data_IF_395417215059
#
_entry.id   IF_395417215059
#
_cell.length_a   1.000
_cell.length_b   1.000
_cell.length_c   1.000
_cell.angle_alpha   90.00
_cell.angle_beta   90.00
_cell.angle_gamma   90.00
#
_symmetry.space_group_name_H-M   'P 1'
#
loop_
_entity.id
_entity.type
_entity.pdbx_description
1 polymer ?
#
# COMPACT_ATOMS: atom_id res chain seq x y z
N UNK A 1 -2.16 26.49 3.71
CA UNK A 1 -2.95 25.37 2.80
C UNK A 1 -2.19 25.12 1.52
N UNK A 2 -1.78 23.78 1.08
CA UNK A 2 -1.15 23.51 0.19
C UNK A 2 -2.41 22.72 -0.67
N UNK A 3 -2.28 23.16 -1.77
CA UNK A 3 -3.56 22.61 -2.78
C UNK A 3 -3.46 21.33 -3.04
N UNK A 4 -4.73 20.48 -2.78
CA UNK A 4 -4.58 19.15 -3.53
C UNK A 4 -4.24 18.58 -4.64
N UNK A 5 -3.32 18.51 -5.01
CA UNK A 5 -2.91 17.94 -6.38
C UNK A 5 -3.32 16.67 -6.77
N UNK A 6 -3.76 16.14 -7.67
CA UNK A 6 -4.66 14.94 -7.71
C UNK A 6 -3.09 14.34 -8.47
N UNK A 7 -2.90 13.06 -7.55
CA UNK A 7 -2.07 12.28 -8.00
C UNK A 7 -2.17 11.13 -9.08
N UNK A 8 -1.59 11.10 -10.46
CA UNK A 8 -2.00 10.27 -11.25
C UNK A 8 -2.42 8.51 -11.15
N UNK A 9 -1.21 8.28 -10.51
CA UNK A 9 -1.03 6.88 -9.64
C UNK A 9 -2.76 6.64 -8.87
N UNK A 10 -2.53 7.58 -7.72
CA UNK A 10 -3.95 7.25 -6.92
C UNK A 10 -5.44 7.45 -8.06
N UNK A 11 -5.60 7.89 -8.62
CA UNK A 11 -6.54 7.70 -9.70
C UNK A 11 -6.60 6.34 -10.24
N UNK A 12 -5.48 5.79 -10.85
CA UNK A 12 -5.73 5.09 -11.61
C UNK A 12 -5.73 3.89 -10.39
N UNK A 13 -5.25 3.64 -9.71
CA UNK A 13 -5.41 2.39 -8.19
C UNK A 13 -7.13 2.56 -7.86
N UNK A 14 -7.94 3.87 -8.13
CA UNK A 14 -8.96 4.16 -7.20
C UNK A 14 -9.69 3.52 -8.40
N UNK A 15 -9.83 3.85 -9.78
CA UNK A 15 -10.29 3.12 -11.52
C UNK A 15 -10.37 1.81 -10.90
N UNK A 16 -9.63 0.53 -10.94
CA UNK A 16 -8.99 -0.72 -10.57
C UNK A 16 -10.19 -0.94 -9.34
N UNK A 17 -9.98 -0.29 -8.31
CA UNK A 17 -10.82 -0.60 -7.32
C UNK A 17 -12.36 -0.47 -7.48
N UNK A 18 -12.69 0.33 -8.56
CA UNK A 18 -13.92 0.92 -8.65
C UNK A 18 -14.72 -0.08 -9.41
N UNK A 19 -13.80 -0.59 -10.64
CA UNK A 19 -13.84 -1.66 -11.68
C UNK A 19 -14.30 -3.04 -10.80
N UNK A 20 -13.20 -3.44 -9.87
CA UNK A 20 -13.53 -4.62 -8.83
C UNK A 20 -15.10 -4.51 -7.77
N UNK A 21 -15.48 -3.25 -7.58
CA UNK A 21 -16.54 -3.00 -6.29
C UNK A 21 -17.69 -3.54 -7.70
N UNK A 22 -17.83 -2.59 -9.00
CA UNK A 22 -18.56 -2.92 -9.85
C UNK A 22 -19.05 -4.05 -10.40
N UNK A 23 -17.99 -4.66 -10.43
CA UNK A 23 -17.82 -6.20 -11.02
C UNK A 23 -18.65 -7.63 -9.78
N UNK A 24 -18.40 -7.39 -8.49
CA UNK A 24 -18.64 -7.77 -7.25
C UNK A 24 -19.65 -7.84 -6.30
N UNK A 25 -19.80 -6.04 -6.48
CA UNK A 25 -20.68 -5.34 -4.99
C UNK A 25 -19.84 -6.02 -3.69
N UNK A 26 -20.81 -5.13 -2.81
CA UNK A 26 -20.21 -5.56 -1.35
C UNK A 26 -20.50 -6.95 -0.70
N UNK A 27 -20.10 -6.83 0.42
CA UNK A 27 -20.31 -8.50 0.97
C UNK A 27 -19.59 -9.31 1.29
N UNK A 28 -18.25 -9.20 0.03
CA UNK A 28 -17.20 -10.44 0.52
C UNK A 28 -16.27 -10.21 1.56
N UNK A 29 -15.13 -11.38 1.99
CA UNK A 29 -13.88 -11.30 2.14
C UNK A 29 -13.09 -10.02 1.54
N UNK A 30 -12.38 -9.52 2.80
CA UNK A 30 -11.12 -8.14 2.45
C UNK A 30 -10.29 -9.33 1.35
N UNK A 31 -9.62 -10.47 1.93
CA UNK A 31 -9.02 -10.83 1.29
C UNK A 31 -9.39 -11.18 -0.69
N UNK A 32 -10.38 -10.95 -0.80
CA UNK A 32 -11.27 -11.67 -2.13
C UNK A 32 -11.01 -10.33 -2.97
N UNK A 33 -11.56 -9.40 -2.63
CA UNK A 33 -10.98 -7.55 -2.92
C UNK A 33 -9.68 -7.53 -3.19
N UNK A 34 -8.84 -7.87 -2.47
CA UNK A 34 -7.37 -7.91 -2.51
C UNK A 34 -6.92 -8.70 -3.73
N UNK A 35 -7.30 -9.94 -3.75
CA UNK A 35 -7.12 -10.60 -5.10
C UNK A 35 -7.24 -9.74 -6.39
N UNK A 36 -8.55 -9.76 -6.30
CA UNK A 36 -9.25 -9.30 -7.19
C UNK A 36 -8.74 -7.56 -7.89
N UNK A 37 -8.34 -6.75 -6.81
CA UNK A 37 -7.42 -5.22 -7.05
C UNK A 37 -6.10 -6.00 -8.00
N UNK A 38 -5.34 -6.66 -6.69
CA UNK A 38 -4.27 -7.25 -7.81
C UNK A 38 -4.55 -7.83 -9.03
N UNK A 39 -4.98 -8.35 -9.46
CA UNK A 39 -5.41 -8.49 -10.91
C UNK A 39 -5.73 -7.46 -11.68
N UNK A 40 -6.52 -6.83 -10.95
CA UNK A 40 -7.02 -5.24 -12.26
C UNK A 40 -5.42 -4.49 -11.88
N UNK A 41 -4.47 -4.69 -11.20
CA UNK A 41 -3.46 -3.65 -11.60
C UNK A 41 -2.22 -4.46 -12.00
N UNK A 42 -2.24 -5.75 -12.32
CA UNK A 42 -1.66 -6.25 -13.14
C UNK A 42 -2.25 -6.07 -14.62
N UNK A 43 -3.45 -6.45 -14.84
CA UNK A 43 -4.08 -5.64 -16.01
C UNK A 43 -3.77 -4.64 -16.97
N UNK A 44 -3.54 -3.23 -15.63
CA UNK A 44 -3.04 -2.03 -15.85
C UNK A 44 -1.81 -1.87 -16.04
N UNK A 45 -0.68 -2.64 -15.84
CA UNK A 45 0.77 -3.09 -15.92
C UNK A 45 0.78 -1.83 -15.06
N UNK A 46 0.22 -1.97 -13.45
CA UNK A 46 0.62 -1.04 -12.61
C UNK A 46 1.70 -1.77 -11.56
N UNK A 47 3.02 -1.21 -11.32
CA UNK A 47 3.98 -2.25 -10.29
C UNK A 47 3.11 -2.20 -9.24
N UNK A 48 2.95 -3.66 -8.13
CA UNK A 48 2.80 -3.84 -6.92
C UNK A 48 3.61 -4.36 -6.42
N UNK A 49 3.87 -4.45 -5.27
CA UNK A 49 4.03 -5.36 -3.67
C UNK A 49 2.83 -6.09 -2.59
N UNK A 50 2.38 -7.07 -2.39
CA UNK A 50 1.13 -7.35 -1.63
C UNK A 50 1.53 -7.67 -0.73
N UNK A 51 0.99 -7.82 0.64
CA UNK A 51 0.76 -7.78 1.96
C UNK A 51 2.39 -7.76 2.28
N UNK A 52 3.30 -6.16 2.09
CA UNK A 52 4.37 -5.54 2.25
C UNK A 52 4.74 -5.71 3.82
N UNK A 53 5.58 -6.39 4.45
CA UNK A 53 5.88 -6.51 6.54
C UNK A 53 6.38 -5.57 6.38
N UNK A 54 6.12 -4.78 7.18
CA UNK A 54 6.74 -3.72 7.84
C UNK A 54 7.15 -3.54 9.21
N UNK A 55 8.58 -3.04 9.36
CA UNK A 55 9.17 -3.53 10.89
C UNK A 55 9.28 -2.01 11.50
N UNK A 56 9.51 -2.41 12.96
CA UNK A 56 9.78 -1.54 13.39
C UNK A 56 10.48 -1.32 14.27
N UNK A 57 11.26 -0.22 14.18
CA UNK A 57 12.57 0.18 15.35
C UNK A 57 11.83 0.58 16.54
N UNK A 58 11.92 0.14 17.80
CA UNK A 58 11.93 0.31 18.73
C UNK A 58 13.04 0.12 19.91
N UNK A 59 13.82 1.09 20.03
CA UNK A 59 14.78 1.80 20.63
C UNK A 59 16.01 0.98 19.52
N UNK A 60 16.75 0.47 20.31
CA UNK A 60 17.74 -0.39 19.54
C UNK A 60 17.65 -2.01 18.76
N UNK A 61 16.41 -1.94 19.04
CA UNK A 61 15.93 -3.31 18.61
C UNK A 61 14.77 -3.36 17.43
N UNK A 62 15.08 -4.05 16.27
CA UNK A 62 14.44 -4.25 15.12
C UNK A 62 13.22 -5.03 15.39
N UNK A 63 12.31 -5.07 15.87
CA UNK A 63 11.32 -5.84 15.85
C UNK A 63 10.62 -6.15 14.35
N UNK A 64 10.59 -7.03 13.77
CA UNK A 64 9.99 -7.65 12.59
C UNK A 64 8.24 -8.32 13.21
N UNK A 65 7.65 -7.40 13.93
CA UNK A 65 6.60 -7.13 14.26
C UNK A 65 5.42 -6.95 13.16
N UNK A 66 4.62 -8.11 12.81
CA UNK A 66 3.23 -8.19 12.43
C UNK A 66 2.85 -7.41 11.64
N UNK A 67 3.00 -6.34 11.22
CA UNK A 67 2.21 -5.48 10.40
C UNK A 67 2.75 -6.09 8.83
N UNK A 68 1.45 -5.48 8.29
CA UNK A 68 1.08 -6.51 6.78
C UNK A 68 0.74 -5.19 5.80
N UNK A 69 1.19 -4.47 5.23
CA UNK A 69 0.58 -3.67 4.14
C UNK A 69 -0.46 -4.29 3.06
N UNK A 70 -1.18 -4.07 2.85
CA UNK A 70 -1.92 -4.71 1.28
C UNK A 70 -1.49 -4.78 0.11
N UNK A 71 -1.43 -3.37 0.35
CA UNK A 71 -0.27 -3.09 -1.29
C UNK A 71 0.77 -1.90 -0.65
N UNK A 72 1.73 -1.95 -1.41
CA UNK A 72 2.57 -1.07 -2.03
C UNK A 72 2.37 -0.69 -3.32
N UNK A 73 1.79 0.15 -4.32
CA UNK A 73 1.90 0.22 -5.08
C UNK A 73 3.03 1.75 -6.18
N UNK A 74 4.09 1.27 -6.67
CA UNK A 74 5.20 1.58 -7.24
C UNK A 74 6.38 2.30 -6.14
N UNK A 75 6.23 2.01 -5.47
CA UNK A 75 6.96 2.06 -3.78
C UNK A 75 6.34 3.56 -3.35
N UNK A 76 5.35 3.99 -4.04
CA UNK A 76 4.87 5.51 -3.39
C UNK A 76 3.67 5.87 -2.63
N UNK A 77 2.90 4.52 -3.16
CA UNK A 77 1.79 4.62 -2.73
C UNK A 77 1.44 3.25 -1.52
N UNK A 78 1.31 3.58 -0.58
CA UNK A 78 0.07 2.48 0.07
C UNK A 78 -1.16 2.62 0.22
N UNK A 79 -1.39 1.36 0.03
CA UNK A 79 -2.79 1.22 -0.01
C UNK A 79 -3.33 -0.25 0.83
N UNK A 80 -4.75 0.20 1.93
CA UNK A 80 -5.03 -0.57 2.66
C UNK A 80 -6.24 -1.00 2.43
N UNK A 81 -7.37 -1.96 2.50
CA UNK A 81 -8.61 -2.38 2.12
C UNK A 81 -9.45 -2.64 3.64
N UNK A 82 -10.50 -2.96 3.04
CA UNK A 82 -11.08 -2.79 4.46
C UNK A 82 -12.42 -3.72 4.06
N UNK A 83 -13.27 -4.54 4.23
CA UNK A 83 -14.23 -4.91 4.06
C UNK A 83 -15.89 -4.43 5.40
N UNK A 84 -16.01 -3.85 6.20
CA UNK A 84 -16.60 -3.56 7.19
C UNK A 84 -17.71 -2.81 7.02
N UNK A 85 -18.71 -2.99 7.77
CA UNK A 85 -19.52 -2.02 8.15
C UNK A 85 -19.44 -0.67 8.75
N UNK A 86 -18.52 -0.64 9.36
CA UNK A 86 -17.78 1.11 10.18
C UNK A 86 -16.63 0.92 9.86
N UNK A 87 -16.24 2.09 9.28
CA UNK A 87 -14.32 2.37 9.39
C UNK A 87 -14.16 2.95 11.15
N UNK A 88 -13.43 2.06 11.78
CA UNK A 88 -13.20 3.31 13.17
C UNK A 88 -11.88 3.90 12.79
N UNK A 89 -11.73 4.89 13.48
CA UNK A 89 -10.22 5.68 13.81
C UNK A 89 -9.25 4.88 13.97
N UNK A 90 -9.30 3.70 14.55
CA UNK A 90 -8.01 3.02 14.36
C UNK A 90 -7.66 2.33 13.20
N UNK A 91 -8.30 2.66 11.91
CA UNK A 91 -8.04 1.51 10.55
C UNK A 91 -7.32 3.13 10.39
N UNK A 92 -7.76 4.53 10.29
CA UNK A 92 -6.94 5.77 9.80
C UNK A 92 -5.53 5.69 10.49
N UNK A 93 -5.58 5.18 11.93
CA UNK A 93 -4.27 5.52 12.53
C UNK A 93 -2.92 4.79 11.99
N UNK A 94 -4.02 3.34 11.69
CA UNK A 94 -3.15 2.43 11.18
C UNK A 94 -2.32 2.90 10.05
N UNK A 95 -2.87 3.27 8.40
CA UNK A 95 -2.58 3.82 7.61
C UNK A 95 -0.94 4.98 7.83
N UNK A 96 -1.51 6.19 8.58
CA UNK A 96 -0.56 6.88 9.16
C UNK A 96 0.42 6.68 9.78
N UNK A 97 0.61 5.60 10.38
CA UNK A 97 2.00 4.77 10.54
C UNK A 97 2.54 3.79 10.19
N UNK A 98 1.69 3.18 9.01
CA UNK A 98 2.59 2.49 8.00
C UNK A 98 3.01 3.65 7.03
N UNK A 99 2.60 4.73 6.66
CA UNK A 99 3.05 6.18 5.85
C UNK A 99 4.13 6.07 6.25
N UNK A 100 4.55 6.58 7.86
CA UNK A 100 5.08 7.26 8.47
C UNK A 100 6.60 5.93 8.54
N UNK A 101 6.74 5.19 8.73
CA UNK A 101 7.65 3.45 9.00
C UNK A 101 7.97 3.54 7.53
N UNK A 102 7.08 3.40 6.74
CA UNK A 102 7.89 3.25 5.05
C UNK A 102 8.14 4.37 4.67
N UNK A 103 8.14 5.81 5.13
CA UNK A 103 8.67 7.14 4.83
C UNK A 103 8.00 7.20 3.59
N UNK A 104 6.56 7.33 3.53
CA UNK A 104 5.59 7.24 2.54
C UNK A 104 5.13 8.66 2.55
N UNK A 105 4.64 8.89 1.70
CA UNK A 105 3.58 10.61 2.03
C UNK A 105 2.32 10.35 1.14
N UNK A 106 1.86 9.13 0.36
CA UNK A 106 0.47 9.32 -0.17
C UNK A 106 -0.03 7.76 0.80
N UNK A 107 -1.45 7.83 0.82
CA UNK A 107 -1.90 6.66 1.48
C UNK A 107 -3.14 6.26 0.85
N UNK A 108 -3.85 5.19 0.79
CA UNK A 108 -5.26 5.03 0.58
C UNK A 108 -5.95 4.02 1.62
N UNK A 109 -7.41 4.07 2.07
CA UNK A 109 -8.34 3.23 2.99
C UNK A 109 -9.45 3.21 2.15
N UNK A 110 -9.39 2.27 1.38
CA UNK A 110 -10.40 1.74 0.59
C UNK A 110 -11.33 0.47 1.32
N UNK A 111 -12.83 0.82 2.31
CA UNK A 111 -13.47 -0.13 2.18
C UNK A 111 -14.93 -0.28 1.21
N UNK A 112 -14.66 -1.75 1.13
CA UNK A 112 -15.61 -1.90 -0.10
C UNK A 112 -17.07 -2.76 0.25
N UNK A 113 -17.01 -2.36 1.71
CA UNK A 113 -18.75 -2.87 2.50
C UNK A 113 -19.15 -1.68 2.25
N UNK A 114 -18.99 -0.89 0.59
CA UNK A 114 -20.30 0.26 0.58
C UNK A 114 -21.29 0.34 -0.59
N UNK A 115 -22.17 0.83 -0.07
CA UNK A 115 -22.96 0.90 -1.54
C UNK A 115 -22.79 1.51 -2.86
N UNK A 116 -21.42 2.53 -2.80
CA UNK A 116 -21.08 2.77 -3.86
C UNK A 116 -19.49 2.96 -3.39
N UNK A 117 -18.46 2.85 -4.41
CA UNK A 117 -16.76 2.28 -3.12
C UNK A 117 -16.33 4.15 -3.21
N UNK A 118 -17.08 5.11 -3.89
CA UNK A 118 -15.91 6.04 -3.69
C UNK A 118 -16.48 7.12 -2.20
N UNK A 119 -17.95 6.37 -1.68
CA UNK A 119 -18.08 6.66 -0.46
C UNK A 119 -17.00 6.02 0.62
N UNK A 120 -16.54 4.94 0.56
CA UNK A 120 -15.60 3.97 1.27
C UNK A 120 -13.81 4.61 1.17
N UNK A 121 -13.61 5.49 0.51
CA UNK A 121 -12.77 5.78 -0.12
C UNK A 121 -11.89 6.68 0.79
N UNK A 122 -10.78 6.79 1.51
CA UNK A 122 -10.02 8.06 2.12
C UNK A 122 -8.92 8.08 1.55
N UNK A 123 -7.92 8.97 1.66
CA UNK A 123 -7.17 9.32 1.00
C UNK A 123 -5.94 10.15 1.68
N UNK A 124 -4.71 9.63 2.29
CA UNK A 124 -3.99 10.39 3.53
C UNK A 124 -2.45 11.14 2.66
N UNK A 125 -2.65 12.03 3.15
CA UNK A 125 -0.62 13.15 2.93
C UNK A 125 -0.27 12.96 4.10
N UNK A 126 0.97 12.56 4.27
CA UNK A 126 1.72 12.48 5.22
C UNK A 126 2.97 13.54 5.16
N UNK A 127 3.13 14.87 5.82
CA UNK A 127 3.92 15.50 5.35
C UNK A 127 4.13 16.26 4.15
N UNK A 128 4.47 17.87 3.41
CA UNK A 128 4.74 18.19 1.99
C UNK A 128 5.28 17.06 1.29
N UNK A 129 4.76 17.37 0.01
CA UNK A 129 5.18 16.44 -1.21
C UNK A 129 7.28 16.57 -0.74
N UNK A 130 7.89 15.35 -0.93
CA UNK A 130 9.24 15.01 -1.38
C UNK A 130 9.16 16.23 -2.80
N UNK A 131 10.46 17.08 -2.55
CA UNK A 131 10.85 17.84 -3.33
C UNK A 131 11.16 17.75 -4.54
N UNK A 132 10.92 17.93 -5.59
CA UNK A 132 10.92 17.48 -7.14
C UNK A 132 12.56 17.56 -7.42
N UNK A 133 13.51 18.04 -6.87
CA UNK A 133 14.92 17.94 -6.94
C UNK A 133 16.06 17.89 -5.64
N UNK A 134 15.37 17.10 -4.99
CA UNK A 134 16.50 16.14 -3.58
C UNK A 134 16.92 15.00 -4.57
N UNK A 135 17.55 14.97 -5.64
CA UNK A 135 18.41 14.03 -5.83
C UNK A 135 19.52 14.09 -4.91
N UNK A 136 20.30 12.90 -4.75
CA UNK A 136 21.19 13.00 -3.78
C UNK A 136 22.32 12.76 -4.90
N UNK A 137 23.25 14.27 -4.39
CA UNK A 137 24.57 14.48 -4.72
C UNK A 137 25.28 13.17 -4.60
N UNK A 138 25.83 12.61 -5.42
CA UNK A 138 26.63 11.48 -5.56
C UNK A 138 28.13 11.97 -4.51
N UNK A 139 28.12 11.24 -3.72
CA UNK A 139 29.22 11.31 -2.88
C UNK A 139 29.88 10.06 -3.45
N UNK A 140 30.90 9.66 -4.06
CA UNK A 140 31.70 8.68 -4.81
C UNK A 140 31.86 8.25 -3.73
N UNK A 141 31.64 6.84 -3.35
CA UNK A 141 32.19 5.85 -2.18
C UNK A 141 31.11 4.55 -2.60
N UNK A 142 32.07 4.01 -2.85
CA UNK A 142 31.45 2.04 -3.10
C UNK A 142 30.73 1.74 -2.09
N UNK A 143 29.68 0.80 -2.47
CA UNK A 143 29.06 -0.11 -2.01
C UNK A 143 27.54 -0.03 -1.74
N UNK A 144 27.33 -0.77 -3.00
CA UNK A 144 25.76 -1.15 -3.61
C UNK A 144 25.42 -2.12 -3.02
N UNK A 145 25.02 -2.13 -1.38
CA UNK A 145 24.10 -2.73 -0.67
C UNK A 145 22.77 -2.43 -1.08
N UNK A 146 21.66 -3.03 -1.48
CA UNK A 146 19.96 -2.80 -1.54
C UNK A 146 19.49 -2.15 -0.23
N UNK A 147 19.52 -1.04 -0.02
CA UNK A 147 18.78 -0.45 1.37
C UNK A 147 17.03 -0.46 0.50
N UNK A 148 16.42 -1.47 0.86
CA UNK A 148 14.71 -1.02 1.26
C UNK A 148 14.85 0.06 2.07
N UNK A 149 13.49 0.81 2.00
CA UNK A 149 13.27 2.06 2.95
C UNK A 149 13.53 1.55 4.52
N UNK A 150 13.66 2.42 5.45
CA UNK A 150 13.72 1.83 6.53
C UNK A 150 13.17 1.48 7.23
N UNK A 151 11.63 0.88 6.84
CA UNK A 151 11.11 0.42 7.39
C UNK A 151 10.52 -1.14 6.70
N UNK A 152 10.72 -1.47 5.32
CA UNK A 152 10.40 -2.17 4.62
C UNK A 152 11.22 -3.95 5.06
N UNK A 153 11.01 -4.31 5.70
CA UNK A 153 11.67 -5.98 6.14
C UNK A 153 11.81 -6.69 4.64
N UNK A 154 13.06 -7.60 4.22
CA UNK A 154 12.86 -8.33 3.45
C UNK A 154 12.03 -9.74 4.20
N UNK A 155 11.15 -10.30 3.64
CA UNK A 155 10.52 -11.28 3.93
C UNK A 155 11.71 -12.66 3.94
N UNK A 156 11.19 -13.11 5.98
CA UNK A 156 12.44 -13.94 6.18
C UNK A 156 11.70 -15.21 5.55
N UNK A 157 12.42 -16.08 4.47
CA UNK A 157 11.87 -17.22 3.87
C UNK A 157 11.32 -18.38 4.67
N UNK A 158 12.14 -18.40 5.67
CA UNK A 158 11.31 -19.52 6.83
C UNK A 158 10.63 -19.26 8.03
N UNK A 159 9.78 -17.81 7.95
CA UNK A 159 8.88 -17.22 8.37
C UNK A 159 7.90 -16.89 7.62
N UNK A 160 7.53 -17.37 6.38
CA UNK A 160 6.61 -16.74 5.48
C UNK A 160 5.68 -17.84 5.33
N UNK A 161 4.40 -17.91 6.49
CA UNK A 161 3.42 -19.16 6.11
C UNK A 161 2.62 -18.28 4.92
N UNK A 162 3.84 -17.43 4.02
CA UNK A 162 3.14 -17.14 2.87
C UNK A 162 2.11 -18.15 1.89
N UNK A 163 1.11 -17.88 1.74
CA UNK A 163 0.27 -18.31 0.21
C UNK A 163 1.27 -18.90 -0.82
N UNK A 164 1.30 -19.51 -1.56
CA UNK A 164 1.83 -19.59 -2.91
C UNK A 164 1.41 -18.37 -3.49
N UNK A 165 1.95 -17.84 -4.84
CA UNK A 165 1.62 -16.75 -5.50
C UNK A 165 1.00 -17.55 -6.40
N UNK A 166 -0.88 -17.18 -6.88
CA UNK A 166 -0.95 -17.93 -7.69
C UNK A 166 -0.38 -17.43 -9.29
N UNK A 167 0.46 -18.05 -9.81
CA UNK A 167 0.30 -17.40 -11.17
C UNK A 167 -0.77 -17.07 -11.59
N UNK A 168 -0.92 -16.00 -12.23
CA UNK A 168 -1.49 -15.20 -13.06
C UNK A 168 -1.40 -16.23 -14.61
N UNK A 169 -2.78 -16.47 -15.23
CA UNK A 169 -2.92 -18.06 -16.79
C UNK A 169 -2.26 -16.66 -17.28
N UNK A 170 -1.29 -17.35 -17.81
CA UNK A 170 -1.19 -16.43 -18.97
C UNK A 170 -1.86 -16.65 -20.31
N UNK A 171 -2.26 -15.65 -20.89
CA UNK A 171 -3.15 -15.98 -22.01
C UNK A 171 -2.44 -16.09 -23.33
#
# INVERSE_FOLDING_TARGET
MTPFVPHPLTGDVIRAAIDVHRGLGPGLLESVYEECLAWELHQRRIPFRRQVSIGVAYKDVHLQVGFRADFLINDELLVELKAVERMLPLHHAQVISYLRLLELHRGLLINFNVPRLTLGIRSFLNGPPPDPGSGSAASSGNDLEQRAPLGVVADDPDLAGGKPEVPFPRE
#
